data_IF_797828672715
#
_entry.id   IF_797828672715
#
_cell.length_a   1.000
_cell.length_b   1.000
_cell.length_c   1.000
_cell.angle_alpha   90.00
_cell.angle_beta   90.00
_cell.angle_gamma   90.00
#
_symmetry.space_group_name_H-M   'P 1'
#
loop_
_entity.id
_entity.type
_entity.pdbx_description
1 polymer ?
#
# COMPACT_ATOMS: atom_id res chain seq x y z
N UNK A 1 -64.28 13.64 -6.68
CA UNK A 1 -63.78 12.59 -5.81
C UNK A 1 -62.02 12.68 -6.16
N UNK A 2 -61.47 12.69 -4.71
CA UNK A 2 -60.20 13.04 -4.37
C UNK A 2 -58.88 12.67 -5.12
N UNK A 3 -57.95 13.14 -5.18
CA UNK A 3 -56.60 13.13 -5.85
C UNK A 3 -55.81 12.23 -4.48
N UNK A 4 -55.47 11.18 -4.98
CA UNK A 4 -54.10 11.09 -4.01
C UNK A 4 -53.01 10.91 -4.83
N UNK A 5 -51.85 11.94 -4.26
CA UNK A 5 -50.32 11.36 -5.13
C UNK A 5 -50.19 10.48 -3.87
N UNK A 6 -49.15 9.62 -4.17
CA UNK A 6 -48.43 9.08 -3.00
C UNK A 6 -46.86 9.89 -3.53
N UNK A 7 -46.66 10.30 -2.19
CA UNK A 7 -45.18 10.75 -2.12
C UNK A 7 -44.48 9.73 -1.00
N UNK A 8 -43.15 8.92 -2.15
CA UNK A 8 -42.39 8.17 -1.88
C UNK A 8 -41.36 8.74 -1.19
N UNK A 9 -41.59 8.92 0.33
CA UNK A 9 -40.48 9.62 0.96
C UNK A 9 -39.44 8.59 1.08
N UNK A 10 -37.95 9.08 0.61
CA UNK A 10 -36.82 8.17 -0.03
C UNK A 10 -36.20 8.99 1.40
N UNK A 11 -35.87 8.18 2.67
CA UNK A 11 -35.16 8.26 3.68
C UNK A 11 -33.80 8.20 3.39
N UNK A 12 -33.03 9.09 3.28
CA UNK A 12 -31.67 9.60 2.97
C UNK A 12 -31.20 9.64 3.84
N UNK A 13 -30.33 8.17 4.57
CA UNK A 13 -29.70 8.03 5.86
C UNK A 13 -28.42 8.52 4.86
N UNK A 14 -28.16 10.16 5.87
CA UNK A 14 -26.68 10.36 5.72
C UNK A 14 -26.11 9.62 6.44
N UNK A 15 -24.81 8.62 6.05
CA UNK A 15 -24.14 7.93 6.83
C UNK A 15 -23.03 8.92 6.86
N UNK A 16 -22.62 10.38 7.56
CA UNK A 16 -21.42 11.13 8.21
C UNK A 16 -20.67 10.49 8.09
N UNK A 17 -19.58 9.92 6.85
CA UNK A 17 -18.06 9.89 6.89
C UNK A 17 -17.88 10.91 7.76
N UNK A 18 -17.00 10.68 8.58
CA UNK A 18 -16.38 11.74 9.30
C UNK A 18 -14.89 11.78 8.54
N UNK A 19 -15.14 12.40 7.36
CA UNK A 19 -13.88 13.56 6.92
C UNK A 19 -12.99 14.12 7.87
N UNK A 20 -11.60 14.07 7.63
CA UNK A 20 -10.74 14.42 8.53
C UNK A 20 -11.26 15.77 8.83
N UNK A 21 -10.89 15.91 10.30
CA UNK A 21 -11.36 17.42 10.63
C UNK A 21 -10.74 18.89 9.84
N UNK A 22 -11.45 19.51 9.65
CA UNK A 22 -11.00 20.74 8.94
C UNK A 22 -9.37 21.28 9.29
N UNK A 23 -9.27 21.25 10.21
CA UNK A 23 -7.67 21.75 10.60
C UNK A 23 -6.76 21.01 9.94
N UNK A 24 -7.30 19.73 9.78
CA UNK A 24 -6.07 18.51 9.08
C UNK A 24 -5.75 18.87 7.54
N UNK A 25 -7.33 19.07 7.06
CA UNK A 25 -7.44 19.78 5.79
C UNK A 25 -6.27 21.21 5.35
N UNK A 26 -6.34 22.09 6.09
CA UNK A 26 -6.22 22.98 6.20
C UNK A 26 -4.36 22.75 6.50
N UNK A 27 -4.16 22.20 7.43
CA UNK A 27 -2.36 21.56 7.70
C UNK A 27 -1.93 20.73 6.50
N UNK A 28 -2.40 20.17 5.67
CA UNK A 28 -2.20 19.21 4.88
C UNK A 28 -1.84 20.59 3.57
N UNK A 29 -2.81 21.14 3.02
CA UNK A 29 -2.23 22.30 2.21
C UNK A 29 -1.43 22.83 2.92
N UNK A 30 -1.14 23.18 4.01
CA UNK A 30 -0.07 24.37 4.02
C UNK A 30 1.35 23.80 4.10
N UNK A 31 1.04 22.09 4.34
CA UNK A 31 2.77 21.61 3.98
C UNK A 31 3.09 21.44 2.72
N UNK A 32 2.32 21.03 1.74
CA UNK A 32 2.68 21.02 0.23
C UNK A 32 2.84 22.13 -0.22
N UNK A 33 2.69 23.61 0.29
CA UNK A 33 3.16 24.91 -0.57
C UNK A 33 4.50 25.40 0.16
N UNK A 34 5.00 24.51 1.59
CA UNK A 34 6.20 24.66 1.61
C UNK A 34 7.19 24.35 1.20
N UNK A 35 6.93 22.86 0.44
CA UNK A 35 8.26 22.07 -0.57
C UNK A 35 8.70 23.23 -1.65
N UNK A 36 8.03 24.06 -2.12
CA UNK A 36 8.48 24.96 -3.58
C UNK A 36 9.75 25.42 -3.42
N UNK A 37 10.38 25.95 -1.81
CA UNK A 37 11.54 26.61 -2.05
C UNK A 37 12.85 25.74 -2.00
N UNK A 38 12.21 24.14 -1.36
CA UNK A 38 13.06 23.37 -0.82
C UNK A 38 13.74 22.32 -2.37
N UNK A 39 13.33 21.74 -3.19
CA UNK A 39 13.58 21.45 -4.65
C UNK A 39 15.25 22.02 -4.95
N UNK A 40 15.26 23.25 -4.78
CA UNK A 40 16.75 24.09 -5.44
C UNK A 40 18.15 23.19 -3.94
N UNK A 41 17.46 23.36 -3.20
CA UNK A 41 18.72 22.60 -2.19
C UNK A 41 18.72 21.02 -1.99
N UNK A 42 17.85 19.97 -2.51
CA UNK A 42 17.88 19.07 -2.75
C UNK A 42 19.10 18.46 -3.57
N UNK A 43 19.28 19.26 -4.83
CA UNK A 43 20.56 19.08 -5.72
C UNK A 43 21.61 19.22 -5.43
N UNK A 44 21.62 20.06 -4.41
CA UNK A 44 23.15 20.45 -3.48
C UNK A 44 23.60 19.36 -2.66
N UNK A 45 22.69 18.94 -1.79
CA UNK A 45 23.38 17.54 -0.94
C UNK A 45 23.48 16.12 -1.45
N UNK A 46 23.17 16.14 -2.73
CA UNK A 46 23.17 15.04 -3.33
C UNK A 46 24.65 14.64 -3.87
N UNK A 47 25.92 15.74 -3.53
CA UNK A 47 27.04 15.69 -4.03
C UNK A 47 28.03 15.20 -3.23
N UNK A 48 27.59 15.02 -1.77
CA UNK A 48 28.22 14.98 -0.62
C UNK A 48 28.34 13.91 0.65
N UNK A 49 27.35 12.73 0.32
CA UNK A 49 27.16 11.41 1.48
C UNK A 49 28.20 10.10 1.02
N UNK A 50 28.56 9.48 1.87
CA UNK A 50 29.30 8.16 1.51
C UNK A 50 27.92 7.47 2.61
N UNK A 51 27.86 6.43 2.30
CA UNK A 51 27.32 5.30 2.88
C UNK A 51 27.53 4.89 4.83
N UNK A 52 26.81 5.04 5.78
CA UNK A 52 26.81 4.55 6.65
C UNK A 52 25.74 3.79 7.67
N UNK A 53 25.56 2.77 6.91
CA UNK A 53 23.93 2.27 8.29
C UNK A 53 24.00 2.13 9.82
N UNK A 54 23.39 2.99 10.52
CA UNK A 54 23.73 2.05 11.87
C UNK A 54 22.08 1.73 12.36
N UNK A 55 22.40 0.40 11.92
CA UNK A 55 21.68 -0.80 12.43
C UNK A 55 21.88 -1.28 14.03
N UNK A 56 21.48 -1.08 14.79
CA UNK A 56 21.43 -1.37 16.68
C UNK A 56 21.68 -3.02 16.66
N UNK A 57 22.71 -3.30 17.35
CA UNK A 57 22.69 -5.05 17.75
C UNK A 57 21.79 -5.90 17.78
N UNK A 58 21.50 -6.41 16.37
CA UNK A 58 20.71 -7.48 16.43
C UNK A 58 21.64 -8.79 15.35
N UNK A 59 21.57 -9.98 16.09
CA UNK A 59 22.32 -10.58 15.84
C UNK A 59 22.01 -11.65 14.60
N UNK A 60 20.86 -11.20 13.60
CA UNK A 60 20.44 -11.92 12.41
C UNK A 60 21.31 -11.34 11.48
N UNK A 61 21.69 -12.05 10.21
CA UNK A 61 22.35 -11.64 9.33
C UNK A 61 21.08 -11.25 8.13
N UNK A 62 20.68 -9.58 8.34
CA UNK A 62 20.20 -9.14 7.03
C UNK A 62 20.78 -9.13 5.87
N UNK A 63 20.57 -9.67 4.88
CA UNK A 63 20.96 -9.85 3.68
C UNK A 63 20.44 -8.94 2.31
N UNK A 64 20.57 -7.58 2.28
CA UNK A 64 19.99 -6.69 1.78
C UNK A 64 20.46 -6.67 0.01
N UNK A 65 19.21 -6.29 -0.51
CA UNK A 65 19.62 -5.70 -2.27
C UNK A 65 19.36 -4.06 -1.89
N UNK A 66 20.00 -3.97 -2.63
CA UNK A 66 19.91 -2.06 -2.86
C UNK A 66 18.88 -2.10 -4.24
N UNK A 67 18.11 -0.92 -3.40
CA UNK A 67 16.81 -0.74 -4.90
C UNK A 67 17.74 -0.21 -6.26
N UNK A 68 16.77 -0.18 -7.37
CA UNK A 68 16.98 -0.19 -8.30
C UNK A 68 17.28 1.34 -8.68
N UNK A 69 16.77 2.35 -8.60
CA UNK A 69 17.35 3.46 -8.23
C UNK A 69 18.23 3.61 -7.21
N UNK A 70 18.88 4.36 -7.12
CA UNK A 70 20.10 4.69 -6.36
C UNK A 70 19.73 6.68 -5.97
N UNK A 71 18.37 7.41 -6.19
CA UNK A 71 17.67 8.52 -5.85
C UNK A 71 16.51 8.02 -6.40
N UNK A 72 15.59 8.96 -5.42
CA UNK A 72 13.88 9.79 -5.45
C UNK A 72 14.19 10.13 -7.01
N UNK A 73 13.25 9.17 -7.53
CA UNK A 73 12.77 9.94 -9.17
C UNK A 73 11.93 11.06 -9.41
N UNK A 74 11.07 10.79 -8.35
CA UNK A 74 9.83 12.24 -8.34
C UNK A 74 9.87 12.43 -6.59
N UNK A 75 10.81 14.10 -6.85
CA UNK A 75 11.04 14.70 -5.41
C UNK A 75 9.68 15.61 -5.01
N UNK A 76 8.28 15.27 -6.02
CA UNK A 76 7.35 16.49 -6.01
C UNK A 76 6.76 16.12 -4.39
N UNK A 77 7.04 16.95 -3.26
CA UNK A 77 6.31 16.91 -1.99
C UNK A 77 4.77 17.05 -2.20
N UNK A 78 4.07 15.99 -2.29
CA UNK A 78 3.08 16.08 -2.04
C UNK A 78 2.25 14.77 -1.15
N UNK A 79 1.50 15.63 -0.37
CA UNK A 79 1.39 14.46 0.70
C UNK A 79 0.01 13.29 -0.16
N UNK A 80 0.54 12.39 0.43
CA UNK A 80 0.11 10.72 -0.25
C UNK A 80 -1.26 10.93 0.69
N UNK A 81 -2.52 10.52 -0.28
CA UNK A 81 -4.07 10.31 0.78
C UNK A 81 -3.99 9.34 1.79
N UNK A 82 -5.08 9.49 2.48
CA UNK A 82 -5.00 8.38 3.56
C UNK A 82 -6.33 7.41 2.95
N UNK A 83 -6.13 6.08 2.24
CA UNK A 83 -6.65 5.17 2.01
C UNK A 83 -6.79 3.79 3.11
N UNK A 84 -8.34 3.24 2.82
CA UNK A 84 -8.17 2.21 3.89
C UNK A 84 -7.00 1.03 3.64
N UNK A 85 -7.09 0.54 5.05
CA UNK A 85 -5.97 -0.61 4.93
C UNK A 85 -6.87 -1.94 4.42
N UNK A 86 -8.20 -2.18 3.98
CA UNK A 86 -9.26 -3.06 3.60
C UNK A 86 -9.36 -4.18 4.22
N UNK A 87 -9.53 -5.21 4.30
CA UNK A 87 -9.77 -6.52 5.45
C UNK A 87 -9.28 -7.07 5.15
N UNK A 88 -8.26 -7.12 3.68
CA UNK A 88 -7.37 -8.44 4.19
C UNK A 88 -5.90 -7.86 4.65
N UNK A 89 -6.02 -7.20 6.31
CA UNK A 89 -4.75 -6.83 7.14
C UNK A 89 -4.79 -7.72 7.74
N UNK A 90 -3.59 -8.45 8.36
CA UNK A 90 -3.46 -9.44 9.03
C UNK A 90 -1.90 -9.07 9.87
N UNK A 91 -1.96 -8.67 10.95
CA UNK A 91 -0.47 -8.16 11.56
C UNK A 91 0.12 -8.89 12.36
N UNK A 92 -0.24 -10.52 12.51
CA UNK A 92 0.74 -11.51 12.46
C UNK A 92 1.14 -12.31 11.15
N UNK A 93 0.96 -11.77 10.08
CA UNK A 93 2.24 -12.23 8.77
C UNK A 93 3.04 -10.90 8.67
N UNK A 94 3.54 -10.17 9.43
CA UNK A 94 4.52 -8.92 8.68
C UNK A 94 5.92 -9.69 9.28
N UNK A 95 6.67 -10.33 7.74
CA UNK A 95 7.67 -10.37 8.14
C UNK A 95 8.70 -9.31 7.58
N UNK A 96 9.96 -9.21 8.08
CA UNK A 96 10.88 -8.32 7.81
C UNK A 96 11.60 -9.23 6.36
N UNK A 97 11.67 -8.53 5.21
CA UNK A 97 11.79 -9.19 3.98
C UNK A 97 11.76 -8.62 2.60
N UNK A 98 12.79 -8.70 1.76
CA UNK A 98 12.92 -8.03 1.03
C UNK A 98 12.14 -8.51 -0.38
N UNK A 99 11.99 -9.98 0.04
CA UNK A 99 11.46 -10.29 -0.79
C UNK A 99 10.38 -11.61 -0.54
N UNK A 100 9.11 -10.53 -0.58
CA UNK A 100 7.66 -10.84 -0.05
C UNK A 100 6.79 -12.15 -0.91
N UNK A 101 7.48 -12.70 -2.55
CA UNK A 101 7.24 -13.58 -3.35
C UNK A 101 6.54 -14.98 -2.86
N UNK A 102 7.95 -15.76 -2.04
CA UNK A 102 7.74 -16.98 -1.20
C UNK A 102 7.38 -18.04 -2.77
N UNK A 103 6.13 -18.85 -2.69
CA UNK A 103 5.80 -19.76 -3.64
C UNK A 103 5.04 -18.84 -4.75
N UNK A 104 4.70 -17.88 -4.75
CA UNK A 104 3.76 -17.05 -5.81
C UNK A 104 3.89 -16.92 -6.79
N UNK A 105 2.94 -17.64 -8.19
CA UNK A 105 3.40 -17.56 -9.37
C UNK A 105 3.02 -16.12 -10.12
N UNK A 106 3.51 -15.65 -10.91
CA UNK A 106 3.21 -14.32 -11.71
C UNK A 106 4.76 -13.38 -11.99
N UNK A 107 4.04 -12.14 -12.73
CA UNK A 107 4.88 -11.69 -13.64
C UNK A 107 6.20 -10.93 -12.50
N UNK A 108 7.42 -11.11 -12.23
CA UNK A 108 7.91 -10.56 -11.11
C UNK A 108 8.18 -8.90 -10.99
N UNK A 109 8.02 -8.12 -9.79
CA UNK A 109 8.07 -6.93 -9.66
C UNK A 109 9.01 -6.62 -8.78
N UNK A 110 9.85 -5.86 -9.01
CA UNK A 110 10.80 -5.04 -8.18
C UNK A 110 10.47 -3.51 -7.98
N UNK A 111 10.09 -3.39 -6.72
CA UNK A 111 8.78 -2.42 -6.55
C UNK A 111 9.73 -1.21 -5.45
N UNK A 112 10.51 0.09 -5.70
CA UNK A 112 11.06 0.79 -5.38
C UNK A 112 10.20 1.82 -4.64
N UNK A 113 10.50 1.96 -3.68
CA UNK A 113 9.29 2.93 -2.92
C UNK A 113 10.28 4.16 -1.89
N UNK A 114 10.08 5.14 -2.69
CA UNK A 114 10.80 6.26 -1.66
C UNK A 114 9.80 7.07 -0.53
N UNK A 115 10.45 6.95 0.18
CA UNK A 115 9.41 8.05 1.33
C UNK A 115 9.93 9.08 1.36
N UNK A 116 9.29 10.62 1.30
CA UNK A 116 9.61 11.89 1.97
C UNK A 116 8.51 12.60 3.33
N UNK A 117 9.35 12.98 3.65
CA UNK A 117 9.20 13.92 5.34
C UNK A 117 8.30 15.19 4.49
N UNK A 118 6.64 15.50 4.48
CA UNK A 118 6.52 16.52 4.10
C UNK A 118 6.58 17.91 4.68
N UNK A 119 7.06 17.44 6.50
CA UNK A 119 7.25 18.66 6.68
C UNK A 119 8.79 19.52 6.32
N UNK A 120 9.95 18.71 6.32
CA UNK A 120 11.37 18.66 5.87
C UNK A 120 11.37 18.76 4.22
N UNK A 121 10.97 18.19 3.61
CA UNK A 121 10.59 18.04 2.02
C UNK A 121 12.31 16.99 1.76
N UNK A 122 12.78 16.08 2.63
CA UNK A 122 14.21 15.73 2.47
C UNK A 122 13.37 14.23 2.38
N UNK A 123 14.18 12.60 2.40
CA UNK A 123 14.09 11.95 2.17
C UNK A 123 14.21 11.27 3.73
N UNK A 124 12.74 10.55 3.98
CA UNK A 124 12.90 10.03 5.25
C UNK A 124 13.52 8.83 5.50
N UNK A 125 14.79 8.57 6.04
CA UNK A 125 15.33 7.18 6.22
C UNK A 125 14.71 6.67 7.64
N UNK A 126 14.99 5.15 7.57
CA UNK A 126 14.94 4.23 8.79
C UNK A 126 12.88 3.96 8.75
N UNK A 127 12.48 4.68 8.01
CA UNK A 127 10.82 4.19 8.12
C UNK A 127 10.84 3.10 7.31
N UNK A 128 9.83 1.80 8.63
CA UNK A 128 9.08 0.60 8.10
C UNK A 128 8.26 1.00 6.77
N UNK A 129 8.41 0.58 5.75
CA UNK A 129 7.78 0.37 4.78
C UNK A 129 6.86 -1.15 4.56
N UNK A 130 5.46 -1.14 4.96
CA UNK A 130 4.88 -2.52 5.13
C UNK A 130 3.84 -2.43 3.99
N UNK A 131 3.88 -4.17 2.99
CA UNK A 131 3.44 -3.92 1.80
C UNK A 131 2.56 -5.19 1.99
N UNK A 132 1.27 -5.76 1.21
CA UNK A 132 0.65 -6.95 1.40
C UNK A 132 -0.32 -6.52 0.25
N UNK A 133 -0.67 -7.39 -0.56
CA UNK A 133 -1.81 -7.89 -1.93
C UNK A 133 -1.80 -8.82 -2.22
N UNK A 134 -3.03 -8.94 -2.98
CA UNK A 134 -3.21 -10.26 -3.57
C UNK A 134 -2.30 -11.33 -4.65
N UNK A 135 -2.33 -12.74 -4.71
CA UNK A 135 -1.63 -12.87 -5.60
C UNK A 135 -2.68 -13.08 -6.91
N UNK A 136 -1.98 -13.27 -8.32
CA UNK A 136 -2.01 -12.78 -9.53
C UNK A 136 -3.56 -13.57 -10.42
N UNK A 137 -4.14 -14.39 -9.03
CA UNK A 137 -5.88 -14.92 -8.99
C UNK A 137 -6.40 -14.00 -8.08
N UNK A 138 -5.62 -13.09 -7.57
CA UNK A 138 -7.15 -12.27 -6.49
C UNK A 138 -7.18 -13.00 -5.20
N UNK A 139 -6.73 -13.95 -4.60
CA UNK A 139 -6.66 -14.80 -3.50
C UNK A 139 -5.32 -13.37 -2.43
N UNK A 140 -5.66 -13.84 -1.39
CA UNK A 140 -5.10 -12.99 -0.17
C UNK A 140 -4.10 -14.44 1.05
N UNK A 141 -3.09 -13.85 1.20
CA UNK A 141 -2.72 -15.25 2.38
C UNK A 141 -3.11 -14.78 3.15
N UNK A 142 -2.71 -15.76 4.49
CA UNK A 142 -3.61 -15.63 5.93
C UNK A 142 -5.08 -15.56 5.36
N UNK A 143 -5.82 -15.49 4.39
CA UNK A 143 -6.87 -16.05 4.06
C UNK A 143 -7.23 -16.75 2.88
N UNK A 144 -6.56 -17.92 2.65
CA UNK A 144 -6.60 -18.61 1.38
C UNK A 144 -7.91 -19.02 1.23
N UNK A 145 -8.87 -19.31 2.29
CA UNK A 145 -10.01 -20.22 1.77
C UNK A 145 -11.02 -19.40 1.15
N UNK A 146 -10.80 -18.09 1.43
CA UNK A 146 -11.72 -16.76 1.28
C UNK A 146 -11.70 -16.46 -0.08
N UNK A 147 -13.23 -16.69 -0.94
CA UNK A 147 -12.89 -16.69 -2.30
C UNK A 147 -12.38 -14.85 -2.47
N UNK A 148 -11.95 -14.88 -3.35
CA UNK A 148 -11.29 -13.49 -4.36
C UNK A 148 -12.97 -13.12 -5.35
N UNK A 149 -13.52 -13.91 -5.22
CA UNK A 149 -15.09 -13.49 -6.40
C UNK A 149 -16.31 -13.09 -5.44
N UNK A 150 -16.10 -13.25 -4.22
CA UNK A 150 -17.17 -12.97 -3.57
C UNK A 150 -16.81 -11.47 -3.03
N UNK A 151 -18.25 -10.68 -2.63
CA UNK A 151 -17.84 -9.13 -1.98
C UNK A 151 -17.88 -9.48 -0.74
N UNK A 152 -16.92 -8.74 0.27
CA UNK A 152 -16.68 -9.20 1.43
C UNK A 152 -17.66 -8.51 2.59
N UNK A 153 -18.78 -7.87 2.30
CA UNK A 153 -19.79 -8.23 3.18
C UNK A 153 -21.02 -9.81 3.21
N UNK A 154 -20.38 -10.36 2.40
CA UNK A 154 -21.47 -11.82 1.80
C UNK A 154 -19.96 -12.45 2.72
N UNK A 155 -18.92 -12.65 2.15
CA UNK A 155 -17.71 -12.85 3.44
C UNK A 155 -18.36 -13.45 4.39
N UNK A 156 -18.60 -12.27 5.39
CA UNK A 156 -18.86 -12.15 6.51
C UNK A 156 -19.97 -12.34 7.02
N UNK A 157 -20.53 -12.28 6.06
CA UNK A 157 -22.41 -13.07 6.41
C UNK A 157 -21.99 -14.39 6.48
N UNK A 158 -21.41 -14.83 5.72
CA UNK A 158 -21.60 -16.83 5.68
C UNK A 158 -20.25 -17.15 7.15
N UNK A 159 -19.67 -15.98 7.23
CA UNK A 159 -19.29 -16.34 9.24
C UNK A 159 -19.72 -15.97 10.23
N UNK A 160 -20.81 -15.96 9.56
CA UNK A 160 -21.89 -15.24 10.73
C UNK A 160 -21.61 -14.02 11.28
N UNK A 161 -20.99 -13.03 10.94
CA UNK A 161 -20.60 -11.73 11.30
C UNK A 161 -20.93 -10.96 10.73
N UNK A 162 -21.25 -9.65 11.46
CA UNK A 162 -21.99 -8.44 10.63
C UNK A 162 -20.63 -7.38 10.59
N UNK A 163 -20.84 -6.86 9.05
CA UNK A 163 -19.89 -5.57 9.34
C UNK A 163 -19.76 -4.63 9.57
N UNK A 164 -20.68 -4.00 10.47
CA UNK A 164 -21.12 -3.19 11.51
C UNK A 164 -19.61 -3.93 12.59
N UNK A 165 -19.64 -4.79 12.98
CA UNK A 165 -18.80 -5.50 13.76
C UNK A 165 -17.04 -5.83 13.47
N UNK A 166 -16.90 -5.50 12.46
CA UNK A 166 -16.00 -5.85 11.46
C UNK A 166 -14.88 -4.33 12.02
N UNK A 167 -13.94 -4.92 12.25
CA UNK A 167 -12.88 -3.79 12.97
C UNK A 167 -11.66 -4.06 12.07
N UNK A 168 -10.18 -3.53 11.40
CA UNK A 168 -9.70 -3.95 10.49
C UNK A 168 -8.38 -4.05 11.13
N UNK A 169 -7.73 -4.97 11.38
CA UNK A 169 -6.87 -5.46 11.67
C UNK A 169 -7.28 -5.85 12.99
N UNK A 170 -8.24 -6.40 13.94
CA UNK A 170 -8.44 -6.82 15.33
C UNK A 170 -9.22 -7.89 14.96
N UNK A 171 -10.13 -7.79 13.94
CA UNK A 171 -11.32 -8.69 14.13
C UNK A 171 -10.49 -9.69 13.03
N UNK A 172 -10.77 -11.11 13.71
CA UNK A 172 -9.58 -11.72 13.10
C UNK A 172 -10.66 -13.06 12.46
N UNK A 173 -10.23 -12.84 11.22
CA UNK A 173 -10.85 -13.63 9.84
C UNK A 173 -9.95 -14.92 9.44
N UNK A 174 -8.97 -14.48 9.86
CA UNK A 174 -7.40 -15.53 8.89
C UNK A 174 -8.09 -16.97 8.80
N UNK A 175 -7.54 -17.82 8.20
CA UNK A 175 -7.95 -18.82 7.44
C UNK A 175 -6.73 -19.73 7.30
N UNK A 176 -5.43 -19.67 7.59
CA UNK A 176 -4.70 -20.24 7.45
C UNK A 176 -3.27 -19.41 8.21
N UNK A 177 -1.98 -20.16 7.90
CA UNK A 177 -1.01 -19.21 8.04
C UNK A 177 0.05 -18.76 7.47
N UNK A 178 -0.57 -18.80 5.88
CA UNK A 178 0.40 -18.54 4.88
C UNK A 178 0.73 -16.83 4.84
N UNK A 179 1.99 -16.48 4.56
CA UNK A 179 2.43 -15.17 4.91
C UNK A 179 3.01 -14.78 3.68
N UNK A 180 2.89 -15.25 2.07
CA UNK A 180 3.05 -14.89 0.75
C UNK A 180 2.71 -13.47 0.59
N UNK A 181 3.47 -12.85 -0.30
CA UNK A 181 3.06 -11.42 -0.49
C UNK A 181 2.43 -10.80 0.48
N UNK A 182 3.02 -10.66 1.22
CA UNK A 182 3.36 -9.53 2.66
C UNK A 182 4.53 -9.38 3.17
N UNK A 183 5.39 -8.34 2.88
CA UNK A 183 6.44 -8.27 3.32
C UNK A 183 6.87 -6.55 4.38
N UNK A 184 8.34 -6.46 4.87
CA UNK A 184 8.00 -4.89 5.47
C UNK A 184 9.48 -4.94 5.47
N UNK A 185 10.12 -3.50 4.87
CA UNK A 185 11.33 -3.32 4.56
C UNK A 185 11.71 -2.12 4.97
N UNK A 186 13.09 -1.44 5.75
CA UNK A 186 12.89 0.15 6.29
C UNK A 186 14.01 0.58 5.15
N UNK A 187 13.37 2.26 4.70
CA UNK A 187 13.91 3.01 3.91
C UNK A 187 15.54 3.05 4.36
N UNK A 188 16.67 3.74 3.40
CA UNK A 188 18.03 3.21 3.04
C UNK A 188 17.97 5.18 3.85
N UNK A 189 19.12 5.54 3.49
CA UNK A 189 19.91 7.06 4.14
C UNK A 189 18.72 7.90 2.80
N UNK A 190 18.78 7.53 2.25
CA UNK A 190 18.28 8.57 0.63
C UNK A 190 16.80 8.03 0.92
N UNK A 191 15.78 7.71 1.14
CA UNK A 191 14.78 7.28 2.34
C UNK A 191 14.01 6.38 1.10
N UNK A 192 14.79 5.41 0.57
CA UNK A 192 14.38 4.33 -0.26
C UNK A 192 14.42 3.30 0.09
N UNK A 193 13.30 2.23 -0.17
CA UNK A 193 13.17 0.62 -0.24
C UNK A 193 13.00 0.07 -1.63
N UNK A 194 13.97 -1.61 -1.30
CA UNK A 194 13.52 -1.91 -2.66
C UNK A 194 12.46 -3.29 -2.01
N UNK A 195 11.30 -3.43 -2.56
CA UNK A 195 10.87 -5.05 -2.21
C UNK A 195 10.40 -5.66 -3.51
N UNK A 196 11.02 -6.92 -3.82
CA UNK A 196 10.91 -8.55 -4.61
C UNK A 196 9.01 -8.80 -4.61
N UNK A 197 8.67 -8.84 -5.36
CA UNK A 197 7.47 -9.47 -5.58
C UNK A 197 6.85 -10.09 -6.64
N UNK A 198 5.56 -10.10 -6.86
CA UNK A 198 4.72 -10.37 -8.78
C UNK A 198 4.03 -9.06 -8.49
N UNK A 199 3.57 -8.65 -9.77
CA UNK A 199 2.85 -7.90 -10.18
C UNK A 199 1.34 -8.26 -9.93
N UNK A 200 0.24 -7.64 -8.75
CA UNK A 200 -0.95 -8.21 -8.15
C UNK A 200 -2.26 -8.34 -9.50
N UNK A 201 -2.65 -9.59 -9.18
CA UNK A 201 -4.23 -9.65 -9.56
C UNK A 201 -5.16 -9.12 -9.29
N UNK A 202 -6.78 -9.23 -9.54
CA UNK A 202 -7.75 -9.13 -9.00
C UNK A 202 -8.30 -9.01 -8.43
N UNK A 203 -9.76 -8.82 -7.61
CA UNK A 203 -10.61 -9.76 -6.56
C UNK A 203 -11.76 -8.24 -7.16
N UNK A 204 -12.65 -9.45 -6.56
CA UNK A 204 -14.37 -8.42 -6.55
C UNK A 204 -14.15 -6.99 -6.18
N UNK A 205 -14.53 -5.71 -7.20
CA UNK A 205 -15.17 -4.79 -6.74
C UNK A 205 -13.61 -3.38 -6.48
N UNK A 206 -12.73 -4.13 -6.78
CA UNK A 206 -11.40 -3.38 -6.63
C UNK A 206 -10.72 -3.09 -7.98
N UNK A 207 -9.62 -2.35 -8.13
CA UNK A 207 -8.65 -2.47 -9.33
C UNK A 207 -7.62 -3.40 -8.80
N UNK A 208 -6.64 -3.26 -9.79
CA UNK A 208 -5.22 -3.97 -9.24
C UNK A 208 -4.16 -3.35 -8.10
N UNK A 209 -4.32 -3.51 -7.23
CA UNK A 209 -2.94 -2.89 -6.49
C UNK A 209 -2.75 -3.97 -5.32
N UNK A 210 -1.18 -2.64 -4.88
CA UNK A 210 -0.38 -3.26 -3.57
C UNK A 210 -0.89 -2.10 -2.57
N UNK A 211 -1.15 -2.37 -1.05
CA UNK A 211 -1.35 -1.74 0.03
C UNK A 211 -0.13 -1.59 0.41
N UNK A 212 -0.01 -0.04 1.20
CA UNK A 212 1.15 0.14 1.68
C UNK A 212 0.75 0.82 2.96
N UNK A 213 1.91 0.43 4.10
CA UNK A 213 1.72 1.50 5.09
C UNK A 213 3.15 1.88 5.32
N UNK A 214 3.48 3.11 6.07
CA UNK A 214 4.69 3.48 6.27
C UNK A 214 4.35 4.07 8.06
N UNK A 215 5.72 3.08 8.72
CA UNK A 215 5.71 3.01 10.26
C UNK A 215 7.04 3.79 10.97
N UNK A 216 6.97 4.99 11.73
CA UNK A 216 7.99 5.93 11.80
C UNK A 216 8.43 4.79 13.28
N UNK A 217 8.12 4.09 13.70
CA UNK A 217 8.80 3.71 15.46
C UNK A 217 8.81 1.98 15.23
N UNK A 218 9.69 1.23 15.18
CA UNK A 218 9.45 -0.29 14.98
C UNK A 218 11.22 -0.83 15.10
N UNK A 219 11.03 -2.06 16.01
CA UNK A 219 11.82 -2.89 16.38
C UNK A 219 12.13 -4.13 15.84
N UNK A 220 13.01 -4.72 15.99
CA UNK A 220 13.15 -6.50 15.90
C UNK A 220 13.11 -7.00 17.38
N UNK A 221 12.37 -7.84 17.58
CA UNK A 221 12.19 -8.23 18.66
C UNK A 221 13.44 -9.90 18.78
N UNK A 222 13.75 -10.29 19.63
CA UNK A 222 14.93 -11.33 19.84
C UNK A 222 14.29 -12.86 18.99
N UNK A 223 13.14 -12.79 18.83
CA UNK A 223 12.69 -13.90 18.19
C UNK A 223 12.42 -13.90 16.30
N UNK A 224 12.62 -12.99 16.42
CA UNK A 224 12.81 -12.10 14.43
C UNK A 224 11.54 -11.88 14.26
N UNK A 225 10.48 -11.16 15.36
CA UNK A 225 9.84 -10.82 14.55
C UNK A 225 9.46 -8.98 15.04
N UNK A 226 8.71 -8.43 14.35
CA UNK A 226 8.44 -6.85 13.99
C UNK A 226 8.10 -6.55 14.83
N UNK A 227 8.32 -4.98 15.96
CA UNK A 227 7.35 -4.41 16.53
C UNK A 227 7.20 -3.29 15.74
N UNK A 228 6.12 -3.01 15.48
CA UNK A 228 6.16 -1.32 15.04
C UNK A 228 4.50 -0.86 15.69
N UNK A 229 5.37 0.86 15.71
CA UNK A 229 4.11 1.58 16.46
C UNK A 229 3.95 3.00 15.28
N UNK A 230 2.95 4.35 15.39
CA UNK A 230 3.08 5.22 14.87
C UNK A 230 2.74 4.83 13.17
N UNK A 231 1.65 4.35 12.85
CA UNK A 231 1.63 4.36 11.36
C UNK A 231 1.20 5.81 11.14
N UNK A 232 2.07 6.29 10.06
CA UNK A 232 1.80 7.61 9.47
C UNK A 232 0.99 7.72 8.37
N UNK A 233 1.03 6.77 7.52
CA UNK A 233 0.70 6.70 6.01
C UNK A 233 0.15 5.12 6.27
N UNK A 234 -1.35 5.24 5.37
CA UNK A 234 -1.94 4.00 4.75
C UNK A 234 -2.65 4.63 3.79
N UNK A 235 -2.04 3.55 2.78
CA UNK A 235 -1.98 4.25 1.05
C UNK A 235 -2.14 2.85 0.29
N UNK A 236 -2.75 2.79 -1.09
CA UNK A 236 -2.94 1.66 -2.06
C UNK A 236 -2.03 2.13 -2.92
N UNK A 237 -1.20 1.43 -3.83
CA UNK A 237 -0.26 1.75 -4.79
C UNK A 237 -1.13 0.91 -5.98
N UNK A 238 -1.41 1.93 -7.65
CA UNK A 238 -2.18 1.86 -8.75
C UNK A 238 -1.19 1.27 -9.57
N UNK A 239 -1.73 0.81 -10.75
CA UNK A 239 -0.78 0.81 -12.24
C UNK A 239 -1.73 1.42 -13.33
N UNK A 240 -0.84 1.57 -14.37
CA UNK A 240 -1.24 2.40 -15.21
C UNK A 240 -2.37 1.02 -16.43
N UNK A 241 -3.49 1.31 -17.24
CA UNK A 241 -4.60 0.31 -17.36
C UNK A 241 -4.19 -0.08 -18.61
N UNK A 242 -3.26 0.49 -19.39
CA UNK A 242 -2.56 -0.19 -20.46
C UNK A 242 -1.84 -1.41 -20.23
N UNK A 243 -0.96 -1.11 -19.24
CA UNK A 243 -0.39 -2.28 -18.15
C UNK A 243 -0.62 -3.23 -17.69
N UNK A 244 -1.52 -3.17 -16.96
CA UNK A 244 -2.85 -3.86 -16.59
C UNK A 244 -3.48 -5.06 -17.37
N UNK A 245 -3.95 -4.03 -18.56
CA UNK A 245 -4.84 -5.09 -19.55
C UNK A 245 -3.91 -6.30 -20.29
N UNK A 246 -2.30 -5.90 -20.27
CA UNK A 246 -1.44 -6.78 -21.14
C UNK A 246 -0.86 -8.06 -20.06
N UNK A 247 -0.95 -7.50 -18.79
CA UNK A 247 -0.58 -8.43 -17.42
C UNK A 247 -1.37 -9.62 -17.55
N UNK A 248 -2.43 -9.10 -17.45
CA UNK A 248 -4.20 -10.33 -17.70
C UNK A 248 -4.09 -10.82 -18.46
N UNK A 249 -3.72 -10.67 -20.08
CA UNK A 249 -3.35 -11.55 -20.63
C UNK A 249 -2.21 -12.49 -20.43
N UNK A 250 -1.60 -12.46 -19.56
CA UNK A 250 -0.75 -13.29 -19.43
C UNK A 250 -0.99 -15.06 -18.54
N UNK A 251 -0.30 -15.83 -18.23
CA UNK A 251 -0.44 -16.79 -17.54
C UNK A 251 0.28 -16.40 -16.44
N UNK A 252 -0.26 -16.92 -15.02
CA UNK A 252 -1.85 -17.28 -14.52
C UNK A 252 -2.79 -16.33 -14.33
N UNK A 253 -2.50 -14.86 -14.70
CA UNK A 253 -3.71 -13.88 -14.07
C UNK A 253 -5.12 -14.38 -15.59
N UNK A 254 -4.75 -14.95 -16.83
CA UNK A 254 -5.80 -15.05 -17.53
C UNK A 254 -7.07 -16.03 -16.99
N UNK A 255 -6.11 -16.83 -16.40
CA UNK A 255 -7.44 -17.59 -15.67
C UNK A 255 -8.03 -17.51 -15.19
N UNK A 256 -8.08 -16.48 -13.73
CA UNK A 256 -9.05 -15.50 -13.51
C UNK A 256 -10.36 -15.36 -14.16
N UNK A 257 -11.50 -15.71 -14.26
CA UNK A 257 -12.66 -15.20 -15.65
C UNK A 257 -13.76 -15.03 -14.70
N UNK A 258 -14.07 -15.52 -13.69
CA UNK A 258 -15.30 -15.85 -13.04
C UNK A 258 -15.53 -14.48 -12.79
N UNK A 259 -15.02 -13.30 -12.56
CA UNK A 259 -15.35 -12.28 -12.51
C UNK A 259 -14.67 -10.83 -13.34
N UNK A 260 -15.53 -9.69 -14.09
CA UNK A 260 -14.54 -8.87 -14.96
C UNK A 260 -13.69 -8.12 -13.58
N UNK A 261 -12.75 -7.97 -14.23
CA UNK A 261 -11.82 -6.43 -13.04
C UNK A 261 -12.32 -5.01 -13.49
N UNK A 262 -12.22 -4.98 -12.28
CA UNK A 262 -13.17 -3.68 -11.93
C UNK A 262 -11.86 -2.72 -12.58
N UNK A 263 -11.70 -0.91 -13.26
CA UNK A 263 -10.77 -0.62 -13.83
C UNK A 263 -10.33 0.56 -12.68
N UNK A 264 -9.43 1.12 -12.72
CA UNK A 264 -8.81 2.09 -12.28
C UNK A 264 -9.81 3.20 -11.69
N UNK A 265 -10.68 4.19 -13.30
CA UNK A 265 -11.08 5.12 -13.29
C UNK A 265 -13.11 4.74 -12.69
N UNK A 266 -13.09 2.96 -12.06
CA UNK A 266 -14.70 2.91 -11.32
C UNK A 266 -14.17 2.39 -10.21
N UNK A 267 -12.87 2.28 -9.48
CA UNK A 267 -12.46 1.97 -8.45
C UNK A 267 -12.45 3.02 -7.46
N UNK A 268 -13.42 3.60 -6.32
CA UNK A 268 -13.56 4.05 -5.57
C UNK A 268 -12.47 4.54 -4.80
N UNK A 269 -11.54 3.54 -4.41
CA UNK A 269 -10.49 3.81 -3.58
C UNK A 269 -9.16 4.52 -4.50
N UNK A 270 -9.27 3.70 -5.49
CA UNK A 270 -8.39 4.54 -6.32
C UNK A 270 -8.61 6.02 -6.70
N UNK A 271 -9.91 6.72 -6.93
CA UNK A 271 -10.10 8.08 -6.66
C UNK A 271 -9.87 9.04 -5.68
N UNK A 272 -10.03 8.24 -4.29
CA UNK A 272 -9.85 8.73 -3.06
C UNK A 272 -8.28 8.93 -2.96
N UNK A 273 -7.46 7.83 -3.86
CA UNK A 273 -5.73 7.46 -3.95
C UNK A 273 -5.39 9.02 -4.74
N UNK A 274 -5.97 9.66 -5.73
CA UNK A 274 -5.48 10.62 -6.48
C UNK A 274 -6.23 12.11 -6.01
N UNK A 275 -6.53 12.00 -4.58
CA UNK A 275 -6.27 13.37 -3.78
C UNK A 275 -5.25 14.22 -3.86
N UNK A 276 -5.68 15.67 -3.46
CA UNK A 276 -4.64 16.44 -3.46
C UNK A 276 -3.47 16.48 -4.23
N UNK A 277 -3.74 16.01 -5.67
CA UNK A 277 -2.83 16.58 -6.56
C UNK A 277 -1.68 15.00 -6.42
N UNK A 278 -1.73 14.24 -5.70
CA UNK A 278 -1.30 12.88 -5.83
C UNK A 278 -1.41 11.87 -6.58
N UNK A 279 -0.71 11.18 -7.61
CA UNK A 279 -0.91 9.98 -7.97
C UNK A 279 0.02 8.74 -7.34
N UNK A 280 -1.26 8.01 -7.32
CA UNK A 280 -0.93 6.59 -6.24
C UNK A 280 -0.37 5.19 -8.10
N UNK A 281 -0.27 5.77 -8.86
CA UNK A 281 -0.10 5.06 -10.14
C UNK A 281 1.95 4.81 -10.21
N UNK A 282 2.05 3.64 -9.97
CA UNK A 282 3.75 3.30 -9.82
C UNK A 282 4.02 3.28 -11.23
N UNK A 283 5.32 3.86 -11.55
CA UNK A 283 5.80 4.13 -12.72
C UNK A 283 6.44 2.64 -12.87
N UNK A 284 6.51 2.26 -14.35
CA UNK A 284 6.84 0.95 -14.74
C UNK A 284 7.75 0.89 -16.02
N UNK A 285 8.92 0.45 -15.50
CA UNK A 285 10.07 -0.22 -16.88
C UNK A 285 9.85 -1.43 -16.93
N UNK A 286 9.32 -2.15 -18.08
CA UNK A 286 10.14 -3.68 -18.54
C UNK A 286 11.35 -3.70 -18.16
N UNK A 287 11.59 -5.23 -17.48
CA UNK A 287 13.03 -5.47 -17.61
C UNK A 287 13.18 -6.07 -18.93
N UNK A 288 12.53 -6.48 -20.01
CA UNK A 288 12.87 -6.88 -21.26
C UNK A 288 11.44 -6.34 -21.61
N UNK A 289 12.10 -5.40 -23.21
CA UNK A 289 11.45 -4.42 -24.00
C UNK A 289 10.50 -5.60 -24.84
N UNK A 290 10.68 -6.61 -24.83
CA UNK A 290 10.01 -7.62 -25.49
C UNK A 290 8.76 -8.96 -25.24
N UNK A 291 9.12 -9.15 -23.37
CA UNK A 291 8.59 -10.08 -22.96
C UNK A 291 8.19 -10.09 -21.55
N UNK A 292 7.03 -9.31 -21.43
CA UNK A 292 6.24 -8.68 -19.64
C UNK A 292 7.06 -9.46 -18.90
N UNK A 293 6.48 -11.00 -19.65
CA UNK A 293 7.36 -12.02 -18.39
C UNK A 293 8.27 -12.25 -17.78
N UNK A 294 9.46 -11.90 -17.91
CA UNK A 294 10.60 -11.23 -17.67
C UNK A 294 10.53 -10.34 -16.13
N UNK A 295 9.30 -9.71 -16.05
CA UNK A 295 9.21 -8.65 -14.95
C UNK A 295 9.89 -7.49 -15.11
N UNK A 296 9.28 -6.45 -14.35
CA UNK A 296 8.85 -4.85 -13.64
C UNK A 296 9.76 -4.23 -13.12
N UNK A 297 10.16 -3.01 -13.67
CA UNK A 297 10.78 -2.67 -12.29
C UNK A 297 9.79 -1.26 -12.43
N UNK A 298 9.33 -1.36 -10.65
CA UNK A 298 7.83 -0.35 -10.57
C UNK A 298 8.81 1.00 -9.63
N UNK A 299 8.14 1.91 -9.35
CA UNK A 299 9.07 3.29 -8.82
C UNK A 299 7.76 4.26 -8.26
N UNK A 300 7.89 4.82 -7.10
CA UNK A 300 6.97 5.57 -7.04
C UNK A 300 7.45 6.34 -5.32
N UNK A 301 6.84 7.09 -5.14
CA UNK A 301 7.17 8.21 -4.07
C UNK A 301 6.19 8.63 -3.28
N UNK A 302 5.97 8.08 -2.07
CA UNK A 302 4.81 8.46 -0.65
C UNK A 302 5.73 9.87 0.15
N UNK A 303 5.28 10.35 0.49
CA UNK A 303 4.99 11.74 0.79
C UNK A 303 4.08 11.74 2.40
N UNK A 304 4.10 11.54 3.26
CA UNK A 304 3.80 11.51 4.39
C UNK A 304 4.25 12.43 5.65
N UNK A 305 3.28 12.89 6.34
CA UNK A 305 3.47 13.86 7.36
C UNK A 305 3.64 13.00 8.70
N UNK A 306 5.06 12.92 8.85
CA UNK A 306 5.97 11.92 10.03
C UNK A 306 5.34 12.18 11.51
N UNK A 307 4.25 13.63 11.38
CA UNK A 307 3.37 14.08 12.73
C UNK A 307 2.26 13.10 12.89
N UNK A 308 1.99 13.12 11.83
CA UNK A 308 0.25 12.83 11.86
C UNK A 308 0.43 11.34 12.25
N UNK A 309 0.76 11.07 13.64
CA UNK A 309 0.78 10.02 13.78
C UNK A 309 -0.27 9.06 14.29
N UNK A 310 -0.92 7.51 14.32
CA UNK A 310 -1.96 6.62 14.25
C UNK A 310 -1.06 5.78 15.26
N UNK A 311 -2.22 5.79 16.67
CA UNK A 311 -1.91 4.63 17.18
C UNK A 311 -2.77 2.92 16.90
N UNK A 312 -2.54 2.83 15.57
CA UNK A 312 -2.46 1.22 15.28
C UNK A 312 -1.73 0.54 16.58
N UNK A 313 -1.81 0.94 17.65
CA UNK A 313 -1.52 -0.37 18.64
C UNK A 313 -1.29 -2.33 18.75
N UNK A 314 -0.72 -2.74 18.15
CA UNK A 314 -0.46 -3.88 17.96
C UNK A 314 1.00 -4.82 18.73
N UNK A 315 0.64 -4.93 19.68
CA UNK A 315 1.35 -5.85 20.54
C UNK A 315 0.55 -7.02 19.73
N UNK A 316 1.73 -8.58 18.89
CA UNK A 316 1.48 -9.57 18.96
C UNK A 316 1.75 -10.26 20.23
N UNK A 317 0.91 -10.70 20.76
CA UNK A 317 0.85 -11.58 22.24
C UNK A 317 1.60 -12.64 21.79
#
# INVERSE_FOLDING_TARGET
>A
MQLFLFAVLALVVAVNAHGPPKGQIARKAALSSRCASHVNHNNQKRWKRGFSPSISNTTVPIRTQGPYYSALQNETCVLSPEITAGPYYWPHSQTLRQDMTENQVGVPLWLDIGVIDMATCLPLEGVMVDLWHCNATGSYSSFSALSPNTPFPELLAEQGKNISDFVVGETDLHTDAETWLRGMWPTNEEGLMQMKTIFPGFYVERSIHIHVQVHTDWTVRENGTLVFENTVSTGQLYFDEELEAKIMALQPYASHVEINRTINAEDMEFSKGMANGYNPVVSVVQVDDDDLSKGLIGYITIGVDSSAIRDEHWSAA
#
